data_IF_066765207369
#
_entry.id   IF_066765207369
#
_cell.length_a   1.000
_cell.length_b   1.000
_cell.length_c   1.000
_cell.angle_alpha   90.00
_cell.angle_beta   90.00
_cell.angle_gamma   90.00
#
_symmetry.space_group_name_H-M   'P 1'
#
loop_
_entity.id
_entity.type
_entity.pdbx_description
1 polymer ?
#
# COMPACT_ATOMS: atom_id res chain seq x y z
N UNK A 1 16.73 2.06 -0.46
CA UNK A 1 15.02 2.28 -0.70
C UNK A 1 14.48 1.42 0.25
N UNK A 2 13.14 2.17 0.50
CA UNK A 2 11.71 1.84 1.29
C UNK A 2 10.81 1.16 0.70
N UNK A 3 9.94 0.04 1.25
CA UNK A 3 8.89 -0.44 1.14
C UNK A 3 8.05 0.22 2.17
N UNK A 4 6.78 1.03 1.27
CA UNK A 4 6.31 1.40 2.36
C UNK A 4 4.73 0.71 2.56
N UNK A 5 4.15 0.26 3.32
CA UNK A 5 2.97 -0.71 3.56
C UNK A 5 1.95 0.34 4.00
N UNK A 6 1.27 1.23 2.65
CA UNK A 6 0.64 2.43 2.73
C UNK A 6 -1.45 1.92 3.24
N UNK A 7 -1.78 2.03 4.01
CA UNK A 7 -3.52 2.03 4.38
C UNK A 7 -4.18 3.02 4.01
N UNK A 8 -4.53 2.95 2.73
CA UNK A 8 -5.68 3.40 1.97
C UNK A 8 -7.08 3.81 2.85
N UNK A 9 -7.34 3.61 3.70
CA UNK A 9 -8.61 3.96 4.08
C UNK A 9 -9.74 2.93 3.45
N UNK A 10 -10.96 2.91 4.11
CA UNK A 10 -12.23 2.39 3.58
C UNK A 10 -12.61 2.03 2.46
N UNK A 11 -12.04 3.02 1.23
CA UNK A 11 -12.82 3.05 -0.27
C UNK A 11 -13.02 4.93 -0.37
N UNK A 12 -12.95 5.92 0.42
CA UNK A 12 -12.97 6.91 0.67
C UNK A 12 -11.99 7.92 0.07
N UNK A 13 -11.15 8.16 -0.96
CA UNK A 13 -10.27 9.34 -0.88
C UNK A 13 -9.77 9.90 -0.10
N UNK A 14 -10.92 10.60 0.53
CA UNK A 14 -11.06 11.81 1.24
C UNK A 14 -10.13 11.07 3.14
N UNK A 15 -10.58 9.41 3.17
CA UNK A 15 -9.93 8.83 4.34
C UNK A 15 -8.51 8.32 4.42
N UNK A 16 -7.82 8.71 2.77
CA UNK A 16 -6.68 8.35 3.23
C UNK A 16 -5.61 9.37 4.29
N UNK A 17 -4.62 8.83 4.93
CA UNK A 17 -3.65 10.01 5.66
C UNK A 17 -3.02 10.89 4.42
N UNK A 18 -2.23 11.77 4.92
CA UNK A 18 -1.56 13.14 4.63
C UNK A 18 -0.14 12.14 4.39
N UNK A 19 0.59 11.93 5.07
CA UNK A 19 1.42 10.99 4.71
C UNK A 19 1.02 9.39 3.77
N UNK A 20 0.44 9.21 3.95
CA UNK A 20 -0.22 7.89 3.02
C UNK A 20 -0.01 8.62 1.71
N UNK A 21 -0.60 9.62 0.96
CA UNK A 21 -1.11 10.01 -0.27
C UNK A 21 0.57 10.65 -0.29
N UNK A 22 0.83 11.33 0.29
CA UNK A 22 2.35 11.88 -0.12
C UNK A 22 3.46 10.52 -0.68
N UNK A 23 3.50 9.61 -0.12
CA UNK A 23 4.32 8.10 -0.20
C UNK A 23 3.83 7.49 -1.39
N UNK A 24 2.49 7.63 -1.80
CA UNK A 24 2.11 6.86 -2.77
C UNK A 24 2.10 8.29 -4.27
N UNK A 25 2.26 9.27 -3.96
CA UNK A 25 2.76 10.32 -4.70
C UNK A 25 4.29 10.41 -5.04
N UNK A 26 5.23 10.30 -4.08
CA UNK A 26 6.56 10.12 -4.55
C UNK A 26 7.19 8.62 -4.79
N UNK A 27 6.36 7.38 -4.66
CA UNK A 27 7.15 6.07 -5.10
C UNK A 27 6.94 5.71 -6.76
N UNK A 28 8.35 5.44 -7.35
CA UNK A 28 8.28 4.95 -8.29
C UNK A 28 7.69 3.86 -8.89
N UNK A 29 7.74 3.10 -8.01
CA UNK A 29 6.62 2.27 -8.09
C UNK A 29 5.85 1.54 -6.90
N UNK A 30 4.51 1.60 -7.80
CA UNK A 30 3.28 1.40 -6.63
C UNK A 30 3.03 -0.44 -6.84
N UNK A 31 2.52 -0.70 -6.07
CA UNK A 31 1.66 -2.13 -6.11
C UNK A 31 0.23 -2.35 -4.92
N UNK A 32 -0.80 -2.24 -5.80
CA UNK A 32 -2.02 -2.11 -4.85
C UNK A 32 -2.85 -3.35 -5.02
N UNK A 33 -3.48 -3.69 -4.11
CA UNK A 33 -4.50 -4.39 -3.82
C UNK A 33 -6.27 -4.38 -4.82
N UNK A 34 -5.94 -4.51 -5.98
CA UNK A 34 -6.92 -3.64 -6.92
C UNK A 34 -8.48 -4.14 -6.69
N UNK A 35 -8.50 -5.33 -5.90
CA UNK A 35 -9.80 -5.70 -5.83
C UNK A 35 -10.37 -5.13 -4.44
N UNK A 36 -10.11 -4.16 -3.65
CA UNK A 36 -10.21 -3.70 -2.78
C UNK A 36 -10.09 -1.73 -2.87
N UNK A 37 -8.88 -1.86 -3.43
CA UNK A 37 -8.50 -0.37 -3.07
C UNK A 37 -9.13 0.55 -4.32
N UNK A 38 -10.22 1.48 -3.88
CA UNK A 38 -9.98 2.51 -5.51
C UNK A 38 -9.28 2.84 -6.78
N UNK A 39 -9.25 2.84 -7.87
CA UNK A 39 -7.85 3.25 -8.49
C UNK A 39 -8.17 5.21 -8.23
N UNK A 40 -9.11 5.45 -8.01
CA UNK A 40 -9.11 7.08 -7.67
C UNK A 40 -7.81 7.15 -6.61
N UNK A 41 -7.70 6.63 -5.50
CA UNK A 41 -6.40 6.43 -4.56
C UNK A 41 -5.00 7.12 -5.42
N UNK A 42 -4.88 5.82 -6.42
CA UNK A 42 -4.04 6.05 -7.24
C UNK A 42 -3.54 7.37 -8.54
N UNK A 43 -4.55 8.06 -8.45
CA UNK A 43 -4.62 9.36 -9.27
C UNK A 43 -3.48 10.30 -8.75
N UNK A 44 -3.10 10.41 -7.34
CA UNK A 44 -2.18 11.45 -7.26
C UNK A 44 -0.76 11.13 -7.71
N UNK A 45 -0.45 9.75 -8.39
CA UNK A 45 0.64 9.15 -8.69
C UNK A 45 0.85 9.53 -10.42
N UNK A 46 -0.36 9.54 -10.81
CA UNK A 46 -0.55 9.59 -12.28
C UNK A 46 0.60 10.63 -12.87
N UNK A 47 1.29 10.21 -13.75
CA UNK A 47 2.24 11.27 -14.28
C UNK A 47 3.84 11.18 -13.83
N UNK A 48 4.05 10.61 -12.68
CA UNK A 48 4.74 10.43 -11.11
C UNK A 48 5.25 9.01 -11.23
N UNK A 49 4.50 8.27 -11.64
CA UNK A 49 4.97 6.65 -11.16
C UNK A 49 5.87 5.81 -12.20
N UNK A 50 6.98 5.05 -12.23
CA UNK A 50 7.26 4.23 -13.42
C UNK A 50 6.17 3.27 -13.73
N UNK A 51 5.97 2.36 -12.75
CA UNK A 51 4.97 0.94 -12.80
C UNK A 51 4.04 1.68 -11.63
N UNK A 52 2.73 0.92 -11.86
CA UNK A 52 1.75 1.02 -11.14
C UNK A 52 0.89 -0.50 -11.22
N UNK A 53 1.01 -1.81 -10.70
CA UNK A 53 0.87 -2.68 -10.40
C UNK A 53 -0.55 -3.27 -10.13
N UNK A 54 -1.57 -3.83 -10.48
CA UNK A 54 -2.50 -4.60 -9.71
C UNK A 54 -1.89 -5.87 -9.21
N UNK A 55 -2.37 -6.22 -7.30
CA UNK A 55 -1.55 -7.38 -7.61
C UNK A 55 -2.84 -8.61 -7.23
N UNK A 56 -4.37 -8.06 -7.13
CA UNK A 56 -5.46 -8.82 -7.09
C UNK A 56 -4.99 -10.20 -7.78
N UNK A 57 -4.73 -10.36 -8.66
CA UNK A 57 -4.14 -11.41 -9.80
C UNK A 57 -3.01 -12.07 -9.97
N UNK A 58 -1.65 -11.80 -8.95
CA UNK A 58 -0.17 -12.30 -8.62
C UNK A 58 -0.41 -12.91 -6.94
N UNK A 59 0.65 -13.69 -7.30
CA UNK A 59 1.03 -14.53 -5.76
C UNK A 59 2.01 -13.49 -5.01
N UNK A 60 2.39 -13.89 -3.49
CA UNK A 60 4.00 -13.34 -2.75
C UNK A 60 4.64 -13.47 -3.76
N UNK A 61 4.71 -14.70 -4.32
CA UNK A 61 6.43 -14.62 -5.17
C UNK A 61 6.25 -13.86 -6.11
N UNK A 62 5.68 -13.55 -6.84
CA UNK A 62 5.21 -12.75 -7.94
C UNK A 62 5.46 -11.11 -7.22
N UNK A 63 4.99 -10.92 -6.11
CA UNK A 63 5.00 -9.35 -5.80
C UNK A 63 6.40 -9.20 -4.99
N UNK A 64 6.88 -10.13 -4.68
CA UNK A 64 8.55 -10.12 -4.18
C UNK A 64 9.45 -9.77 -5.40
N UNK A 65 9.35 -10.35 -6.64
CA UNK A 65 9.92 -10.11 -7.91
C UNK A 65 9.87 -8.75 -8.19
N UNK A 66 8.58 -8.68 -8.18
CA UNK A 66 8.20 -6.57 -8.24
C UNK A 66 9.36 -5.80 -7.15
N UNK A 67 9.10 -6.48 -6.05
CA UNK A 67 9.69 -5.20 -5.06
C UNK A 67 11.63 -5.26 -5.07
N UNK A 68 12.01 -6.59 -5.15
CA UNK A 68 13.21 -7.10 -5.47
C UNK A 68 14.17 -6.41 -6.93
N UNK A 69 13.33 -5.98 -7.79
CA UNK A 69 13.73 -5.71 -8.92
C UNK A 69 13.41 -3.88 -8.88
N UNK A 70 12.81 -3.60 -7.91
CA UNK A 70 12.75 -2.03 -7.40
C UNK A 70 13.78 -1.88 -6.51
N UNK A 71 14.55 -2.77 -5.48
CA UNK A 71 15.48 -2.62 -5.00
C UNK A 71 16.75 -2.24 -5.36
N UNK A 72 16.97 -3.54 -6.65
CA UNK A 72 18.26 -3.43 -7.35
C UNK A 72 18.28 -2.42 -8.00
N UNK A 73 17.55 -1.25 -8.38
CA UNK A 73 17.61 -0.12 -8.82
C UNK A 73 17.61 1.04 -8.24
N UNK A 74 17.42 1.15 -6.79
CA UNK A 74 16.92 1.80 -5.29
C UNK A 74 15.95 2.91 -5.73
N UNK A 75 14.59 2.13 -6.25
CA UNK A 75 13.30 2.88 -6.01
C UNK A 75 12.51 2.34 -5.01
N UNK A 76 11.61 3.54 -4.50
CA UNK A 76 10.92 3.24 -3.36
C UNK A 76 9.45 2.40 -3.83
N UNK A 77 8.91 1.72 -3.10
CA UNK A 77 8.13 0.82 -3.69
C UNK A 77 6.78 1.71 -2.66
N UNK A 78 5.56 1.71 -3.01
CA UNK A 78 4.50 2.21 -2.21
C UNK A 78 3.16 0.94 -2.34
N UNK A 79 3.68 0.31 -1.51
CA UNK A 79 2.41 -1.26 -1.13
C UNK A 79 0.90 -0.95 -0.58
N UNK A 80 0.33 -1.03 -1.45
CA UNK A 80 -1.16 0.07 -1.29
C UNK A 80 -2.07 -0.93 -1.00
N UNK A 81 -2.39 -1.16 0.43
CA UNK A 81 -4.27 -1.72 1.31
C UNK A 81 -5.21 -0.89 1.34
N UNK A 82 -6.11 -1.95 1.18
CA UNK A 82 -7.30 -1.16 1.98
C UNK A 82 -7.17 -0.89 3.66
N UNK A 83 -8.37 0.10 4.12
CA UNK A 83 -8.09 0.34 5.27
C UNK A 83 -6.25 0.39 6.38
N UNK A 84 -6.23 -0.68 6.87
CA UNK A 84 -5.12 -0.40 7.98
C UNK A 84 -4.25 -1.26 7.30
N UNK A 85 -3.02 -1.79 6.99
CA UNK A 85 -2.12 -2.80 6.77
C UNK A 85 -2.25 -3.93 8.04
N UNK A 86 -2.20 -3.09 9.17
CA UNK A 86 -2.16 -4.50 10.37
C UNK A 86 -2.73 -4.48 10.68
N UNK A 87 -4.29 -3.91 10.16
CA UNK A 87 -6.14 -5.05 10.11
C UNK A 87 -6.00 -5.66 9.04
N UNK A 88 -6.18 -7.03 9.07
CA UNK A 88 -6.04 -8.17 7.91
C UNK A 88 -5.53 -8.09 6.47
N UNK A 89 -4.34 -6.87 6.91
CA UNK A 89 -3.63 -6.67 5.85
C UNK A 89 -2.33 -8.19 5.09
N UNK A 90 -2.21 -8.87 5.78
CA UNK A 90 -1.62 -10.39 5.83
C UNK A 90 -0.43 -9.72 5.36
N UNK A 91 0.45 -8.69 5.64
CA UNK A 91 1.75 -7.95 5.26
C UNK A 91 2.50 -8.92 6.05
N UNK A 92 2.75 -9.42 7.63
CA UNK A 92 3.78 -10.43 8.15
C UNK A 92 4.84 -11.00 7.29
N UNK A 93 3.93 -11.62 6.50
CA UNK A 93 4.72 -13.15 5.38
C UNK A 93 5.95 -11.88 4.45
N UNK A 94 5.36 -10.99 4.13
CA UNK A 94 6.15 -10.17 3.23
C UNK A 94 7.13 -9.73 4.02
N UNK A 95 7.25 -8.46 5.26
CA UNK A 95 8.06 -8.05 6.13
C UNK A 95 9.03 -9.14 6.48
N UNK A 96 8.16 -10.05 6.41
CA UNK A 96 9.59 -11.70 7.18
C UNK A 96 10.74 -11.80 6.14
N UNK A 97 10.27 -11.90 4.32
CA UNK A 97 10.90 -12.07 3.27
C UNK A 97 11.68 -10.86 3.10
N UNK A 98 11.36 -9.29 3.20
CA UNK A 98 11.62 -8.22 3.00
C UNK A 98 13.19 -8.19 4.44
N UNK A 99 13.13 -8.61 5.77
CA UNK A 99 13.66 -8.93 6.74
C UNK A 99 14.75 -9.68 6.39
N UNK A 100 14.66 -10.58 5.26
CA UNK A 100 15.62 -11.46 5.20
C UNK A 100 16.28 -11.32 4.19
N UNK A 101 15.76 -10.28 3.09
CA UNK A 101 16.57 -9.40 2.38
C UNK A 101 17.37 -8.34 2.66
N UNK A 102 17.15 -7.80 3.46
CA UNK A 102 17.82 -6.79 4.05
C UNK A 102 17.54 -5.64 3.67
N UNK A 103 15.90 -5.37 3.25
CA UNK A 103 15.11 -4.33 2.62
C UNK A 103 14.24 -3.72 3.53
N UNK A 104 14.32 -2.56 3.77
CA UNK A 104 14.09 -1.42 4.48
C UNK A 104 12.52 -1.63 4.39
N UNK A 105 11.72 -1.40 5.32
CA UNK A 105 9.83 -1.21 4.88
C UNK A 105 9.85 -0.41 6.73
N UNK A 106 8.53 0.10 6.67
CA UNK A 106 7.71 1.44 7.05
C UNK A 106 5.99 0.69 7.14
N UNK A 107 5.54 0.81 7.89
CA UNK A 107 3.92 0.61 8.12
C UNK A 107 3.42 2.15 8.27
N UNK A 108 2.43 2.05 6.99
CA UNK A 108 1.99 3.84 7.45
C UNK A 108 0.05 3.11 7.35
N UNK A 109 -0.63 3.94 8.83
CA UNK A 109 -1.50 3.28 9.48
C UNK A 109 -2.86 3.90 8.44
N UNK A 110 -3.97 3.59 8.47
CA UNK A 110 -4.84 3.84 7.57
C UNK A 110 -6.47 3.93 8.31
N UNK A 111 -7.39 4.20 8.04
CA UNK A 111 -8.55 4.53 8.38
C UNK A 111 -9.26 2.94 8.11
N UNK A 112 -9.66 2.02 9.01
CA UNK A 112 -10.17 0.65 9.04
C UNK A 112 -11.65 1.34 8.53
N UNK A 113 -12.24 -0.13 8.23
CA UNK A 113 -13.99 -0.16 7.50
C UNK A 113 -14.60 -0.32 9.01
N UNK A 114 -13.74 -0.93 10.10
CA UNK A 114 -14.63 -0.73 10.99
C UNK A 114 -15.15 0.88 11.86
N UNK A 115 -14.16 1.37 11.55
CA UNK A 115 -13.89 3.19 12.44
C UNK A 115 -14.99 3.98 11.47
N UNK A 116 -14.88 3.61 9.94
CA UNK A 116 -15.52 3.86 8.82
C UNK A 116 -16.93 4.01 9.28
N UNK A 117 -17.51 2.26 9.52
CA UNK A 117 -18.62 2.06 9.40
C UNK A 117 -19.27 2.74 11.09
N UNK A 118 -18.52 2.77 11.89
CA UNK A 118 -19.11 3.62 12.91
C UNK A 118 -19.40 4.64 13.10
N UNK A 119 -18.36 5.70 12.33
CA UNK A 119 -18.83 6.91 11.66
C UNK A 119 -19.73 7.34 10.95
N UNK A 120 -20.21 6.06 9.61
CA UNK A 120 -21.34 6.53 9.16
C UNK A 120 -22.34 6.09 9.96
N UNK A 121 -22.60 5.29 11.13
CA UNK A 121 -23.81 4.97 11.70
C UNK A 121 -23.74 5.81 13.48
N UNK A 122 -22.58 6.93 12.97
CA UNK A 122 -22.98 7.46 14.45
C UNK A 122 -22.33 6.98 15.54
N UNK A 123 -22.45 5.96 16.03
CA UNK A 123 -22.14 5.28 17.18
C UNK A 123 -20.71 5.35 17.35
N UNK A 124 -20.71 4.85 18.49
CA UNK A 124 -18.96 4.67 19.46
C UNK A 124 -19.07 3.48 19.50
#
# INVERSE_FOLDING_TARGET
MTVYFIGAGPGDPELITVKGQRLIKNSPVILYAGSLVPREILDVAEGHAEKIIDTASIDLDEIMVHIEAAHAEGKDVARVHSGDPSVYGAIGEQIRRLEQQGIDYEVIPGVTATSASAAWLGKE
#
